data_IF_603063717097
#
_entry.id   IF_603063717097
#
_cell.length_a   1.000
_cell.length_b   1.000
_cell.length_c   1.000
_cell.angle_alpha   90.00
_cell.angle_beta   90.00
_cell.angle_gamma   90.00
#
_symmetry.space_group_name_H-M   'P 1'
#
loop_
_entity.id
_entity.type
_entity.pdbx_description
1 polymer ?
#
# COMPACT_ATOMS: atom_id res chain seq x y z
N UNK A 1 2.08 13.42 21.02
CA UNK A 1 1.03 12.99 20.85
C UNK A 1 0.28 13.71 19.36
N UNK A 2 0.43 13.41 17.97
CA UNK A 2 -0.29 14.10 17.06
C UNK A 2 -1.55 13.34 17.25
N UNK A 3 -2.51 14.76 17.53
CA UNK A 3 -4.07 14.12 17.72
C UNK A 3 -4.92 13.35 16.44
N UNK A 4 -4.49 11.85 16.61
CA UNK A 4 -5.45 10.82 15.89
C UNK A 4 -6.62 11.29 16.11
N UNK A 5 -7.34 11.97 15.13
CA UNK A 5 -8.85 12.67 15.29
C UNK A 5 -9.55 11.41 14.72
N UNK A 6 -10.36 10.37 15.43
CA UNK A 6 -11.81 10.22 15.16
C UNK A 6 -12.60 10.71 14.83
N UNK A 7 -12.20 11.21 13.53
CA UNK A 7 -13.52 12.21 12.57
C UNK A 7 -14.51 10.98 12.23
N UNK A 8 -15.36 9.99 12.55
CA UNK A 8 -16.44 9.15 12.63
C UNK A 8 -15.74 8.01 13.27
N UNK A 9 -15.69 6.87 12.04
CA UNK A 9 -15.02 5.54 12.33
C UNK A 9 -13.13 5.76 11.69
N UNK A 10 -12.65 6.96 11.39
CA UNK A 10 -11.94 7.32 10.38
C UNK A 10 -10.68 7.47 10.89
N UNK A 11 -9.43 6.96 10.77
CA UNK A 11 -8.20 7.67 11.45
C UNK A 11 -7.27 8.82 9.99
N UNK A 12 -7.17 9.77 10.67
CA UNK A 12 -6.99 10.67 9.53
C UNK A 12 -5.84 11.04 9.58
N UNK A 13 -4.63 11.59 9.40
CA UNK A 13 -3.14 12.17 9.32
C UNK A 13 -4.11 13.87 8.78
N UNK A 14 -4.11 15.06 9.98
CA UNK A 14 -4.40 16.39 9.63
C UNK A 14 -3.15 17.22 8.95
N UNK A 15 -1.89 17.02 9.31
CA UNK A 15 -0.95 17.48 9.39
C UNK A 15 0.05 17.32 7.68
N UNK A 16 0.33 18.21 7.71
CA UNK A 16 1.53 18.06 6.12
C UNK A 16 2.49 17.04 7.30
N UNK A 17 2.92 15.97 6.04
CA UNK A 17 4.19 15.42 6.02
C UNK A 17 5.04 16.05 6.48
N UNK A 18 6.30 16.07 6.92
CA UNK A 18 7.24 16.71 7.31
C UNK A 18 8.32 15.79 6.44
N UNK A 19 8.07 14.35 6.69
CA UNK A 19 9.27 13.49 5.14
C UNK A 19 8.50 12.08 4.46
N UNK A 20 8.49 12.36 4.02
CA UNK A 20 7.80 10.19 2.81
C UNK A 20 7.84 9.30 4.47
N UNK A 21 8.80 9.40 5.28
CA UNK A 21 9.07 7.52 6.48
C UNK A 21 7.96 8.18 6.94
N UNK A 22 7.05 9.18 7.57
CA UNK A 22 5.98 9.50 8.04
C UNK A 22 4.74 8.15 7.29
N UNK A 23 4.58 8.70 6.08
CA UNK A 23 3.66 7.87 4.91
C UNK A 23 4.07 6.80 4.84
N UNK A 24 5.25 6.12 4.93
CA UNK A 24 6.00 4.67 5.40
C UNK A 24 5.41 4.25 6.73
N UNK A 25 5.36 4.93 7.33
CA UNK A 25 5.10 4.31 8.60
C UNK A 25 3.55 4.50 8.63
N UNK A 26 2.54 5.35 8.45
CA UNK A 26 1.25 4.98 8.28
C UNK A 26 0.59 3.73 7.07
N UNK A 27 1.27 3.69 5.85
CA UNK A 27 1.21 2.71 5.47
C UNK A 27 1.11 1.47 6.07
N UNK A 28 2.22 1.20 6.66
CA UNK A 28 2.46 -0.35 7.43
C UNK A 28 1.45 -0.13 8.69
N UNK A 29 1.41 0.67 9.61
CA UNK A 29 0.46 0.69 10.44
C UNK A 29 -1.29 0.66 10.22
N UNK A 30 -1.44 1.18 9.12
CA UNK A 30 -2.86 0.71 8.63
C UNK A 30 -3.08 -0.43 8.07
N UNK A 31 -2.33 -1.31 7.18
CA UNK A 31 -2.17 -2.36 6.83
C UNK A 31 -2.00 -3.48 7.55
N UNK A 32 -1.02 -3.59 8.76
CA UNK A 32 -1.17 -4.44 10.29
C UNK A 32 -1.91 -4.28 10.95
N UNK A 33 -3.06 -3.15 11.24
CA UNK A 33 -4.16 -3.19 11.79
C UNK A 33 -5.26 -3.68 11.24
N UNK A 34 -5.24 -3.27 9.84
CA UNK A 34 -6.89 -3.52 9.31
C UNK A 34 -6.50 -4.73 8.36
N UNK A 35 -5.72 -5.15 7.83
CA UNK A 35 -5.69 -6.16 7.02
C UNK A 35 -6.89 -7.35 6.61
N UNK A 36 -7.59 -7.39 7.66
CA UNK A 36 -8.91 -8.06 7.68
C UNK A 36 -10.05 -7.40 6.87
N UNK A 37 -10.36 -6.10 7.18
CA UNK A 37 -10.51 -4.95 5.98
C UNK A 37 -11.42 -5.80 5.21
N UNK A 38 -9.98 -6.73 4.34
CA UNK A 38 -10.42 -7.23 2.71
C UNK A 38 -11.57 -8.21 2.79
N UNK A 39 -11.61 -9.18 3.85
CA UNK A 39 -13.11 -9.92 4.16
C UNK A 39 -14.18 -9.48 3.64
N UNK A 40 -14.47 -8.16 4.25
CA UNK A 40 -15.42 -7.47 3.52
C UNK A 40 -15.95 -7.24 2.32
N UNK A 41 -14.93 -7.83 0.95
CA UNK A 41 -14.71 -6.90 0.20
C UNK A 41 -15.15 -8.33 -1.37
N UNK A 42 -14.85 -8.09 -2.52
CA UNK A 42 -15.31 -9.53 -3.76
C UNK A 42 -14.60 -8.15 -4.87
N UNK A 43 -14.32 -8.98 -5.61
CA UNK A 43 -13.64 -8.36 -7.02
C UNK A 43 -14.00 -9.52 -7.96
N UNK A 44 -15.46 -8.73 -8.73
CA UNK A 44 -16.16 -9.63 -9.44
C UNK A 44 -16.76 -10.97 -9.39
N UNK A 45 -16.97 -10.82 -7.89
CA UNK A 45 -17.97 -11.96 -7.40
C UNK A 45 -17.52 -12.81 -6.78
N UNK A 46 -16.04 -13.07 -6.41
CA UNK A 46 -15.01 -13.42 -6.16
C UNK A 46 -14.44 -12.94 -4.82
N UNK A 47 -14.69 -13.34 -3.46
CA UNK A 47 -13.69 -12.90 -2.31
C UNK A 47 -12.14 -12.36 -2.28
N UNK A 48 -12.09 -11.43 -1.85
CA UNK A 48 -10.74 -11.13 -2.20
C UNK A 48 -9.56 -11.82 -1.74
N UNK A 49 -9.58 -12.44 -0.66
CA UNK A 49 -8.91 -13.60 -0.03
C UNK A 49 -8.53 -14.74 -0.90
N UNK A 50 -9.44 -15.12 -2.16
CA UNK A 50 -9.86 -15.89 -2.78
C UNK A 50 -9.03 -15.44 -4.24
N UNK A 51 -8.09 -14.37 -4.25
CA UNK A 51 -7.62 -13.78 -5.69
C UNK A 51 -6.23 -14.16 -5.47
N UNK A 52 -5.51 -14.71 -6.60
CA UNK A 52 -4.20 -14.72 -6.92
C UNK A 52 -3.64 -13.21 -6.74
N UNK A 53 -2.28 -13.12 -6.44
CA UNK A 53 -1.33 -11.90 -6.06
C UNK A 53 -1.70 -11.42 -7.44
N UNK A 54 -2.13 -11.75 -8.87
CA UNK A 54 -1.63 -11.00 -9.78
C UNK A 54 -3.11 -10.52 -10.23
N UNK A 55 -4.42 -11.62 -9.77
CA UNK A 55 -5.46 -11.15 -9.75
C UNK A 55 -5.80 -9.95 -8.37
N UNK A 56 -5.45 -9.53 -7.66
CA UNK A 56 -5.65 -8.75 -6.65
C UNK A 56 -4.57 -7.61 -7.23
N UNK A 57 -3.70 -7.50 -7.82
CA UNK A 57 -2.56 -6.45 -8.41
C UNK A 57 -3.67 -6.08 -10.02
N UNK A 58 -4.04 -6.72 -10.58
CA UNK A 58 -4.92 -6.36 -11.48
C UNK A 58 -6.07 -5.38 -10.96
N UNK A 59 -7.16 -6.17 -10.06
CA UNK A 59 -7.99 -5.21 -9.53
C UNK A 59 -8.10 -4.25 -8.69
N UNK A 60 -6.99 -4.03 -7.83
CA UNK A 60 -6.60 -2.37 -7.73
C UNK A 60 -6.03 -2.09 -8.44
N UNK A 61 -5.39 -1.97 -9.74
CA UNK A 61 -5.28 -1.26 -10.98
C UNK A 61 -5.93 -0.91 -11.87
N UNK A 62 -6.96 -1.16 -11.33
CA UNK A 62 -8.21 -0.91 -12.42
C UNK A 62 -9.00 0.53 -11.77
N UNK A 63 -8.78 0.04 -10.05
CA UNK A 63 -9.19 1.50 -9.41
C UNK A 63 -9.26 2.78 -10.18
N UNK A 64 -9.60 3.82 -10.30
CA UNK A 64 -9.14 5.25 -10.62
C UNK A 64 -8.58 5.92 -9.92
N UNK A 65 -6.97 6.34 -10.41
CA UNK A 65 -6.21 6.98 -9.23
C UNK A 65 -6.69 8.56 -8.94
N UNK A 66 -6.64 8.90 -7.71
CA UNK A 66 -6.93 10.13 -7.49
C UNK A 66 -6.03 10.32 -7.07
N UNK A 67 -5.29 11.69 -7.22
CA UNK A 67 -3.96 12.12 -6.33
C UNK A 67 -5.07 12.78 -4.94
N UNK A 68 -4.23 12.84 -3.90
CA UNK A 68 -4.33 13.53 -2.75
C UNK A 68 -4.34 15.50 -3.01
N UNK A 69 -5.22 15.83 -2.07
CA UNK A 69 -5.57 17.27 -2.26
C UNK A 69 -4.32 18.19 -2.26
N UNK A 70 -3.61 18.96 -2.64
CA UNK A 70 -2.60 20.03 -2.45
C UNK A 70 -2.14 20.09 -1.00
N UNK A 71 -0.65 20.00 -1.22
CA UNK A 71 -0.43 19.77 0.63
C UNK A 71 -1.04 19.30 1.72
N UNK A 72 -1.93 17.82 1.56
CA UNK A 72 -2.49 17.33 2.62
C UNK A 72 -2.26 15.84 1.86
N UNK A 73 -1.57 14.92 2.75
CA UNK A 73 -1.59 13.58 2.58
C UNK A 73 -3.01 13.01 3.40
N UNK A 74 -3.69 11.95 2.48
CA UNK A 74 -4.41 11.12 3.08
C UNK A 74 -4.55 9.92 2.72
N UNK A 75 -3.81 9.13 3.99
CA UNK A 75 -3.85 8.00 3.90
C UNK A 75 -5.15 7.14 4.62
N UNK A 76 -6.14 6.15 4.09
CA UNK A 76 -7.10 5.32 4.77
C UNK A 76 -7.20 4.17 5.11
N UNK A 77 -8.01 3.72 5.95
CA UNK A 77 -7.52 1.89 6.30
C UNK A 77 -8.68 1.32 4.77
N UNK A 78 -7.86 -0.24 4.80
CA UNK A 78 -8.26 -0.53 3.35
C UNK A 78 -9.62 -0.82 3.22
N UNK A 79 -10.87 -0.63 4.03
CA UNK A 79 -12.61 -0.72 4.00
C UNK A 79 -13.06 0.75 3.73
N UNK A 80 -12.09 1.93 4.17
CA UNK A 80 -12.92 3.31 3.28
C UNK A 80 -12.10 3.25 2.07
N UNK A 81 -11.32 2.72 1.67
CA UNK A 81 -10.32 3.00 0.18
C UNK A 81 -11.33 1.54 -0.70
N UNK A 82 -12.01 0.53 -0.12
CA UNK A 82 -12.67 0.13 -1.18
C UNK A 82 -13.98 0.56 -1.04
N UNK A 83 -14.98 0.91 0.27
CA UNK A 83 -15.86 1.33 -0.01
C UNK A 83 -16.25 2.71 -0.79
N UNK A 84 -15.44 3.41 -1.40
CA UNK A 84 -14.89 4.42 -1.44
C UNK A 84 -13.98 4.34 -3.34
N UNK A 85 -13.73 3.33 -3.68
CA UNK A 85 -13.09 3.53 -4.97
C UNK A 85 -14.25 3.43 -6.03
N UNK A 86 -13.39 4.00 -6.82
CA UNK A 86 -13.78 4.65 -8.34
C UNK A 86 -15.01 5.70 -8.23
N UNK A 87 -14.35 6.18 -6.76
CA UNK A 87 -15.02 7.86 -6.02
C UNK A 87 -13.78 8.94 -6.39
N UNK A 88 -14.33 10.28 -5.96
CA UNK A 88 -13.60 11.32 -5.86
C UNK A 88 -12.43 11.22 -4.22
N UNK A 89 -12.90 9.98 -3.80
CA UNK A 89 -11.84 10.08 -3.02
C UNK A 89 -10.26 9.82 -2.94
N UNK A 90 -9.63 10.28 -2.16
CA UNK A 90 -8.16 10.16 -2.49
C UNK A 90 -7.88 8.82 -2.81
N UNK A 91 -7.35 8.43 -3.45
CA UNK A 91 -6.40 6.93 -3.88
C UNK A 91 -5.48 6.68 -4.88
N UNK A 92 -4.20 7.13 -4.24
CA UNK A 92 -3.10 7.26 -4.67
C UNK A 92 -1.90 5.98 -4.47
N UNK A 93 -0.48 6.43 -4.62
CA UNK A 93 0.34 5.34 -4.77
C UNK A 93 0.63 5.09 -3.02
N UNK A 94 0.18 5.52 -1.94
CA UNK A 94 0.22 5.17 -0.85
C UNK A 94 -0.72 4.15 -0.26
N UNK A 95 -1.83 4.61 -0.53
CA UNK A 95 -3.38 4.21 -0.91
C UNK A 95 -3.38 2.77 -1.28
N UNK A 96 -2.61 2.41 -2.32
CA UNK A 96 -2.93 1.25 -2.85
C UNK A 96 -1.55 0.34 -2.13
N UNK A 97 -0.53 0.77 -1.85
CA UNK A 97 0.64 -0.07 -0.99
C UNK A 97 -0.16 -0.43 0.24
N UNK A 98 -0.77 0.39 0.72
CA UNK A 98 -1.69 -0.22 2.31
C UNK A 98 -2.31 -1.36 1.43
N UNK A 99 -3.20 -1.46 0.36
CA UNK A 99 -4.11 -2.03 0.27
C UNK A 99 -3.17 -3.33 -0.46
N UNK A 100 -2.06 -3.36 -1.32
CA UNK A 100 -1.12 -4.46 -1.86
C UNK A 100 -0.57 -4.93 0.12
N UNK A 101 0.02 -4.18 0.76
CA UNK A 101 0.56 -5.09 2.12
C UNK A 101 -0.65 -5.53 3.18
N UNK A 102 -2.01 -4.87 2.78
CA UNK A 102 -3.05 -5.94 3.84
C UNK A 102 -3.51 -7.07 2.97
N UNK A 103 -3.52 -7.20 1.55
CA UNK A 103 -3.63 -8.63 1.00
C UNK A 103 -2.47 -9.93 1.52
N UNK A 104 -0.94 -9.20 1.47
CA UNK A 104 -0.04 -10.01 1.61
C UNK A 104 -0.42 -10.66 2.72
N UNK A 105 -0.28 -9.50 4.02
CA UNK A 105 -0.89 -10.02 5.31
C UNK A 105 -2.17 -11.19 5.56
N UNK A 106 -3.10 -10.58 4.64
CA UNK A 106 -4.01 -11.72 4.80
C UNK A 106 -4.03 -13.24 4.24
N UNK A 107 -3.30 -13.04 3.07
CA UNK A 107 -2.45 -14.10 2.68
C UNK A 107 -2.20 -15.10 3.47
N UNK A 108 -0.82 -14.46 4.13
CA UNK A 108 0.20 -14.96 5.49
C UNK A 108 -0.56 -15.48 6.18
N UNK A 109 -1.46 -14.60 6.78
CA UNK A 109 -1.98 -15.52 7.98
C UNK A 109 -4.05 -16.13 8.03
N UNK A 110 -3.95 -15.91 6.54
CA UNK A 110 -5.56 -17.39 6.87
C UNK A 110 -4.92 -18.44 5.46
N UNK A 111 -4.13 -18.52 4.74
CA UNK A 111 -3.82 -19.32 3.74
C UNK A 111 -2.07 -20.30 4.33
N UNK A 112 -1.40 -19.30 5.07
CA UNK A 112 -0.14 -20.09 5.50
C UNK A 112 0.60 -19.63 4.59
N UNK A 113 0.69 -18.94 3.61
CA UNK A 113 1.96 -18.43 2.76
C UNK A 113 3.10 -17.44 3.10
N UNK A 114 4.29 -17.58 2.74
CA UNK A 114 5.29 -16.56 3.56
C UNK A 114 6.20 -15.83 2.50
N UNK A 115 5.16 -14.94 1.77
CA UNK A 115 5.51 -13.73 1.28
C UNK A 115 6.28 -12.79 2.76
N UNK A 116 7.60 -12.27 1.78
CA UNK A 116 8.08 -10.97 3.00
C UNK A 116 7.75 -9.81 2.04
N UNK A 117 7.81 -9.04 2.35
CA UNK A 117 6.89 -7.64 1.90
C UNK A 117 8.05 -6.86 2.78
N UNK A 118 8.16 -5.49 1.85
CA UNK A 118 9.13 -4.38 2.15
C UNK A 118 8.49 -2.83 0.80
N UNK A 119 8.34 -1.43 1.72
CA UNK A 119 7.93 -0.49 0.54
C UNK A 119 9.23 -0.40 0.25
N UNK A 120 8.96 0.18 -0.68
CA UNK A 120 9.76 0.63 -1.60
C UNK A 120 9.51 1.80 -2.51
N UNK A 121 10.50 3.49 -1.63
CA UNK A 121 10.52 4.53 -1.79
C UNK A 121 11.45 5.15 -2.88
N UNK A 122 10.60 5.60 -4.10
CA UNK A 122 11.69 6.14 -5.28
C UNK A 122 11.42 7.71 -5.74
N UNK A 123 12.26 7.61 -6.65
CA UNK A 123 12.42 9.16 -7.55
C UNK A 123 13.13 8.79 -8.77
N UNK A 124 12.42 9.51 -9.90
CA UNK A 124 13.39 9.44 -11.07
C UNK A 124 14.53 10.20 -11.11
N UNK A 125 14.50 10.97 -9.97
CA UNK A 125 15.49 11.98 -9.62
C UNK A 125 16.33 11.84 -8.33
N UNK A 126 17.15 12.55 -7.37
CA UNK A 126 17.11 12.47 -6.29
C UNK A 126 16.21 12.62 -5.48
N UNK A 127 15.14 12.95 -5.29
CA UNK A 127 13.90 13.35 -4.62
C UNK A 127 13.15 12.12 -4.52
N UNK A 128 12.57 11.60 -3.47
CA UNK A 128 11.23 10.33 -3.22
C UNK A 128 9.83 11.05 -4.00
N UNK A 129 9.29 10.45 -4.67
CA UNK A 129 8.14 10.65 -5.04
C UNK A 129 7.15 9.85 -5.02
N UNK A 130 7.55 8.57 -5.34
CA UNK A 130 6.80 7.29 -5.41
C UNK A 130 6.88 5.81 -4.25
N UNK A 131 5.61 5.38 -4.23
CA UNK A 131 6.00 4.26 -3.11
C UNK A 131 5.26 3.13 -3.95
N UNK A 132 5.89 1.94 -3.51
CA UNK A 132 5.60 0.49 -3.83
C UNK A 132 5.52 -0.38 -2.91
N UNK A 133 5.02 -1.42 -2.93
CA UNK A 133 5.40 -3.08 -2.46
C UNK A 133 6.39 -3.31 -3.39
N UNK A 134 7.46 -3.97 -2.81
CA UNK A 134 7.99 -4.65 -3.18
C UNK A 134 7.96 -6.24 -2.00
N UNK A 135 7.98 -7.49 -2.78
CA UNK A 135 7.28 -8.87 -2.03
C UNK A 135 8.50 -9.98 -2.92
N UNK A 136 8.55 -10.98 -2.20
CA UNK A 136 9.42 -12.49 -2.29
C UNK A 136 8.60 -13.38 -1.49
N UNK A 137 8.69 -14.42 -2.58
CA UNK A 137 8.40 -15.95 -1.73
C UNK A 137 9.13 -16.59 -0.91
N UNK A 138 9.08 -16.47 0.35
CA UNK A 138 9.94 -17.25 1.31
C UNK A 138 10.08 -18.64 1.51
N UNK A 139 9.29 -19.35 0.79
CA UNK A 139 9.30 -20.68 0.67
C UNK A 139 9.76 -21.40 -0.47
N UNK A 140 10.14 -20.39 -1.90
CA UNK A 140 11.43 -20.19 -2.85
C UNK A 140 12.40 -19.70 -2.75
N UNK A 141 13.32 -20.54 -2.56
CA UNK A 141 14.71 -20.39 -2.30
C UNK A 141 15.35 -18.98 -3.78
N UNK A 142 15.18 -19.27 -4.80
CA UNK A 142 15.10 -18.89 -6.14
C UNK A 142 14.34 -16.72 -5.79
N UNK A 143 13.29 -17.31 -5.26
CA UNK A 143 12.49 -15.52 -5.28
C UNK A 143 13.26 -14.85 -4.73
N UNK A 144 13.44 -13.74 -5.88
CA UNK A 144 13.77 -12.46 -6.02
C UNK A 144 12.57 -11.30 -5.47
N UNK A 145 13.05 -10.08 -5.18
CA UNK A 145 12.44 -9.15 -4.25
C UNK A 145 11.69 -8.60 -5.89
N UNK A 146 10.45 -9.03 -6.26
CA UNK A 146 9.61 -8.16 -7.32
C UNK A 146 8.85 -7.40 -6.63
N UNK A 147 8.79 -5.91 -7.85
CA UNK A 147 7.69 -4.51 -7.79
C UNK A 147 6.31 -5.35 -7.79
N UNK A 148 5.55 -4.64 -6.68
CA UNK A 148 4.18 -4.75 -6.78
C UNK A 148 3.67 -3.26 -6.66
N UNK A 149 3.72 -2.77 -7.87
CA UNK A 149 3.45 -1.43 -8.01
C UNK A 149 1.85 -1.40 -9.02
N UNK A 150 0.95 -1.45 -8.21
CA UNK A 150 -0.75 -1.29 -9.02
C UNK A 150 -0.78 -0.07 -8.88
N UNK A 151 -0.28 1.39 -9.39
CA UNK A 151 -0.46 2.60 -9.33
C UNK A 151 -1.17 2.73 -10.07
N UNK A 152 -0.78 2.29 -11.41
CA UNK A 152 -1.00 3.69 -12.95
C UNK A 152 -1.24 2.46 -13.68
N UNK A 153 -2.53 2.68 -14.58
CA UNK A 153 -3.12 1.46 -15.77
C UNK A 153 -2.44 0.81 -16.46
N UNK A 154 -1.08 1.77 -16.74
CA UNK A 154 0.21 1.05 -17.61
C UNK A 154 0.72 -0.01 -16.70
N UNK A 155 1.30 0.40 -15.62
CA UNK A 155 1.59 -0.40 -14.59
C UNK A 155 2.48 -1.77 -15.02
N UNK A 156 2.74 -2.16 -15.30
CA UNK A 156 2.87 -3.82 -15.45
C UNK A 156 3.61 -4.44 -13.83
N UNK A 157 2.78 -6.02 -13.73
CA UNK A 157 2.81 -6.90 -12.88
C UNK A 157 4.54 -7.51 -12.49
N UNK A 158 5.51 -7.02 -11.43
CA UNK A 158 6.83 -7.13 -10.97
C UNK A 158 7.41 -6.28 -12.08
N UNK A 159 7.07 -5.49 -12.39
CA UNK A 159 8.29 -4.45 -13.11
C UNK A 159 8.00 -2.59 -12.45
N UNK A 160 9.23 -2.21 -12.10
CA UNK A 160 9.05 -0.87 -12.04
C UNK A 160 8.46 0.07 -12.92
N UNK A 161 8.06 1.41 -11.70
CA UNK A 161 7.18 2.45 -12.85
C UNK A 161 8.71 3.41 -14.02
N UNK A 162 9.81 3.17 -13.74
CA UNK A 162 10.81 3.50 -13.97
C UNK A 162 12.42 3.25 -13.48
N UNK A 163 13.21 3.29 -14.04
CA UNK A 163 14.99 3.21 -13.31
C UNK A 163 14.86 4.63 -12.05
N UNK A 164 15.08 3.84 -11.17
CA UNK A 164 14.55 4.60 -10.11
C UNK A 164 16.85 5.66 -9.80
N UNK A 165 16.92 6.54 -9.66
CA UNK A 165 17.99 7.09 -9.06
C UNK A 165 17.51 7.48 -7.26
N UNK A 166 16.81 7.60 -6.92
CA UNK A 166 16.70 7.35 -5.72
C UNK A 166 15.75 6.18 -5.42
N UNK A 167 16.25 5.29 -4.64
CA UNK A 167 15.76 4.53 -3.86
C UNK A 167 15.72 4.36 -1.99
N UNK A 168 15.04 3.82 -1.82
CA UNK A 168 14.75 3.99 -0.05
C UNK A 168 13.89 2.27 0.48
N UNK A 169 14.16 1.59 0.99
CA UNK A 169 13.80 0.04 1.24
C UNK A 169 13.19 0.07 2.69
N UNK A 170 11.98 -0.24 3.08
CA UNK A 170 11.70 0.10 4.47
C UNK A 170 10.97 -1.40 4.82
N UNK A 171 11.15 -1.93 5.81
CA UNK A 171 10.85 -3.42 6.09
C UNK A 171 9.82 -2.82 7.33
N UNK A 172 8.88 -3.93 7.67
CA UNK A 172 7.82 -3.85 8.86
C UNK A 172 8.56 -3.91 10.45
N UNK A 173 9.40 -4.84 10.52
CA UNK A 173 10.52 -5.26 11.16
C UNK A 173 11.16 -4.19 11.63
N UNK A 174 11.80 -2.68 10.77
CA UNK A 174 12.60 -1.79 11.07
C UNK A 174 11.83 -0.45 10.51
N UNK A 175 10.32 -0.38 10.60
CA UNK A 175 9.52 0.54 10.60
C UNK A 175 9.70 1.96 10.93
N UNK A 176 9.58 2.73 10.43
CA UNK A 176 9.95 4.36 10.76
C UNK A 176 9.29 4.32 12.00
N UNK A 177 9.78 5.07 13.37
CA UNK A 177 8.93 5.46 14.48
C UNK A 177 8.79 6.75 14.05
N UNK A 178 7.86 7.00 14.25
CA UNK A 178 7.29 8.43 14.45
C UNK A 178 7.80 9.54 15.43
N UNK A 179 9.28 9.80 15.52
CA UNK A 179 9.59 10.82 15.95
C UNK A 179 9.07 12.19 15.78
N UNK A 180 8.44 12.98 17.37
CA UNK A 180 7.95 13.88 17.24
C UNK A 180 8.95 15.04 17.59
#
# INVERSE_FOLDING_TARGET
MRKIEKVGEYTRTRQPLLTYKQTVADCFDLARLYWKDLLLFKANGIPLEDLSIREFYEYIKSIRYVKDPYRKEHVSRPKILLERANTDHPFDCDDRSILSLSFFLLQNNLKGTKFKTRLAVTGRYAVPKHIYVEFKDETNLESQWSPYDCTYPWNNFGKTLYIPQFKRVFYEENHPVKKH
#
